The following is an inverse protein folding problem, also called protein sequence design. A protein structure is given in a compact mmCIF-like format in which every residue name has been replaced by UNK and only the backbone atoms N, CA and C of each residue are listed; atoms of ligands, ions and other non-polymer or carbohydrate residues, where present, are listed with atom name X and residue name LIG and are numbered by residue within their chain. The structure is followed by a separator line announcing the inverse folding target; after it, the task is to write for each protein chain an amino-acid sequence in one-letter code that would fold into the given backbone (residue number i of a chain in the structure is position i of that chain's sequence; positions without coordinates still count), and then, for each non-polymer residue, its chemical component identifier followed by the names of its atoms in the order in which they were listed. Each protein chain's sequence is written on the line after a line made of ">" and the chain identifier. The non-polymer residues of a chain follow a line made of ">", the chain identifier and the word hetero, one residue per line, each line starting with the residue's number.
data_IF_417857637380
#
_entry.id   IF_417857637380
#
_cell.length_a   1.000
_cell.length_b   1.000
_cell.length_c   1.000
_cell.angle_alpha   90.00
_cell.angle_beta   90.00
_cell.angle_gamma   90.00
#
_symmetry.space_group_name_H-M   'P 1'
#
loop_
_entity.id
_entity.type
_entity.pdbx_description
1 polymer ?
#
# COMPACT_ATOMS: atom_id res chain seq x y z
N UNK A 1 23.87 -8.71 40.49
CA UNK A 1 24.91 -7.96 40.41
C UNK A 1 26.38 -8.42 39.82
N UNK A 2 26.73 -8.07 38.75
CA UNK A 2 28.31 -8.65 38.04
C UNK A 2 29.26 -8.57 39.13
N UNK A 3 30.21 -9.26 39.21
CA UNK A 3 31.20 -9.32 37.98
C UNK A 3 32.16 -10.03 37.22
N UNK A 4 32.87 -9.72 35.82
CA UNK A 4 33.96 -10.23 35.25
C UNK A 4 35.22 -9.66 35.58
N UNK A 5 35.97 -10.33 35.15
CA UNK A 5 37.73 -9.73 34.88
C UNK A 5 38.71 -10.80 35.48
N UNK A 6 39.92 -11.35 34.81
CA UNK A 6 40.48 -11.25 33.33
C UNK A 6 41.63 -11.56 33.74
N UNK A 7 42.70 -12.55 33.04
CA UNK A 7 44.14 -12.21 32.77
C UNK A 7 44.91 -13.29 33.13
N UNK A 8 46.34 -13.66 33.05
CA UNK A 8 46.91 -13.79 31.94
C UNK A 8 47.93 -15.03 32.03
N UNK A 9 48.85 -15.04 31.05
CA UNK A 9 50.57 -14.71 30.32
C UNK A 9 50.85 -15.09 29.15
N UNK A 10 51.47 -14.16 28.48
CA UNK A 10 52.85 -13.88 27.98
C UNK A 10 53.15 -15.14 27.03
N UNK A 11 53.39 -14.62 25.65
CA UNK A 11 54.75 -14.20 25.32
C UNK A 11 56.06 -15.33 25.11
N UNK A 12 56.97 -15.92 24.08
CA UNK A 12 57.54 -15.12 23.43
C UNK A 12 58.50 -16.10 22.61
N UNK A 13 58.53 -15.98 21.31
CA UNK A 13 59.48 -15.78 19.78
C UNK A 13 60.61 -17.09 19.75
N UNK A 14 60.37 -17.40 18.38
CA UNK A 14 61.33 -17.22 17.25
C UNK A 14 61.81 -19.07 16.86
N UNK A 15 62.31 -18.98 15.44
CA UNK A 15 63.23 -19.76 14.44
C UNK A 15 63.74 -21.53 14.92
N UNK A 16 63.26 -21.90 14.04
CA UNK A 16 64.59 -22.76 13.01
C UNK A 16 63.57 -23.16 12.12
N UNK A 17 64.64 -22.45 10.78
CA UNK A 17 64.22 -22.98 9.41
C UNK A 17 65.11 -23.90 9.47
N UNK A 18 64.91 -25.50 8.31
CA UNK A 18 65.35 -25.54 6.80
C UNK A 18 65.10 -26.59 5.93
N UNK A 19 65.06 -26.72 4.88
CA UNK A 19 65.18 -27.36 3.82
C UNK A 19 64.11 -28.36 3.14
N UNK A 20 63.25 -28.12 2.04
CA UNK A 20 62.81 -29.12 1.16
C UNK A 20 63.44 -30.67 0.55
N UNK A 21 63.00 -31.20 -0.36
CA UNK A 21 62.37 -31.48 -1.30
C UNK A 21 61.41 -31.95 -1.83
N UNK A 22 60.49 -31.68 -3.01
CA UNK A 22 59.91 -32.38 -4.28
C UNK A 22 58.40 -33.03 -4.64
N UNK A 23 57.75 -32.21 -4.93
CA UNK A 23 56.79 -32.84 -5.84
C UNK A 23 55.17 -33.76 -5.58
N UNK A 24 54.44 -32.64 -5.27
CA UNK A 24 53.23 -32.97 -5.64
C UNK A 24 52.91 -31.81 -7.01
N UNK A 25 52.24 -32.64 -7.96
CA UNK A 25 52.00 -31.76 -9.14
C UNK A 25 50.37 -31.44 -9.16
N UNK A 26 50.70 -30.23 -9.14
CA UNK A 26 48.78 -29.32 -9.38
C UNK A 26 49.07 -28.75 -10.40
N UNK A 27 48.07 -29.61 -11.30
CA UNK A 27 47.45 -29.07 -12.59
C UNK A 27 47.07 -27.74 -12.27
N UNK A 28 47.80 -26.87 -12.91
CA UNK A 28 47.18 -25.31 -13.55
C UNK A 28 46.35 -25.59 -14.78
N UNK A 29 45.17 -25.42 -15.10
CA UNK A 29 44.44 -24.66 -16.51
C UNK A 29 44.75 -23.82 -16.78
N UNK A 30 45.80 -23.07 -17.34
CA UNK A 30 45.89 -22.11 -17.89
C UNK A 30 44.59 -21.73 -18.89
N UNK A 31 44.34 -20.63 -18.77
CA UNK A 31 43.02 -20.20 -18.67
C UNK A 31 43.51 -19.16 -20.35
N UNK A 32 42.59 -20.13 -21.69
CA UNK A 32 42.94 -19.40 -22.43
C UNK A 32 41.58 -18.17 -23.11
N UNK A 33 41.90 -17.33 -23.44
CA UNK A 33 40.14 -16.18 -24.00
C UNK A 33 39.36 -15.45 -23.59
N UNK A 34 40.48 -13.86 -23.41
CA UNK A 34 39.84 -12.63 -22.90
C UNK A 34 39.02 -12.02 -23.76
N UNK A 35 38.19 -12.74 -24.16
CA UNK A 35 37.11 -12.59 -25.13
C UNK A 35 35.29 -12.13 -24.99
N UNK A 36 35.47 -13.47 -23.79
CA UNK A 36 34.12 -13.71 -23.14
C UNK A 36 34.00 -13.08 -21.25
N UNK A 37 34.60 -12.12 -21.11
CA UNK A 37 34.68 -11.15 -19.63
C UNK A 37 33.57 -10.01 -20.33
N UNK A 38 33.93 -9.71 -21.20
CA UNK A 38 33.39 -8.37 -21.59
C UNK A 38 31.44 -8.33 -21.46
N UNK A 39 31.10 -9.41 -22.00
CA UNK A 39 29.29 -9.45 -22.85
C UNK A 39 28.78 -9.98 -21.20
N UNK A 40 29.42 -10.45 -20.18
CA UNK A 40 28.67 -11.03 -19.22
C UNK A 40 28.98 -9.16 -17.97
N UNK A 41 29.46 -8.78 -18.18
CA UNK A 41 29.76 -7.42 -17.14
C UNK A 41 28.28 -6.07 -17.95
N UNK A 42 28.19 -6.49 -19.10
CA UNK A 42 27.80 -5.47 -19.93
C UNK A 42 25.77 -6.12 -19.55
N UNK A 43 25.70 -7.14 -20.00
CA UNK A 43 24.50 -7.77 -18.60
C UNK A 43 23.89 -7.84 -17.84
N UNK A 44 24.73 -7.28 -16.76
CA UNK A 44 24.54 -7.28 -15.46
C UNK A 44 24.22 -5.46 -15.25
N UNK A 45 25.04 -4.51 -16.38
CA UNK A 45 24.88 -3.26 -16.15
C UNK A 45 23.48 -2.70 -16.64
N UNK A 46 22.83 -3.42 -17.94
CA UNK A 46 21.89 -3.01 -18.26
C UNK A 46 20.75 -3.41 -17.30
N UNK A 47 21.12 -4.42 -16.43
CA UNK A 47 19.76 -5.20 -16.01
C UNK A 47 19.81 -4.25 -14.19
N UNK A 48 20.95 -3.68 -14.01
CA UNK A 48 20.52 -2.93 -12.74
C UNK A 48 20.52 -1.23 -13.11
N UNK A 49 20.40 -0.45 -14.75
CA UNK A 49 20.39 0.25 -14.68
C UNK A 49 18.69 0.75 -15.21
N UNK A 50 18.63 -0.45 -15.67
CA UNK A 50 16.78 -0.10 -16.17
C UNK A 50 15.83 0.35 -15.18
N UNK A 51 16.09 0.51 -13.81
CA UNK A 51 15.33 1.34 -12.77
C UNK A 51 15.31 2.70 -12.95
N UNK A 52 15.26 3.25 -14.13
CA UNK A 52 15.40 5.08 -14.14
C UNK A 52 14.13 5.69 -13.79
N UNK A 53 13.75 5.80 -12.81
CA UNK A 53 12.99 6.91 -12.56
C UNK A 53 11.98 6.75 -13.54
N UNK A 54 10.41 5.79 -12.57
CA UNK A 54 9.26 6.39 -13.01
C UNK A 54 8.71 7.16 -13.89
N UNK A 55 7.76 6.79 -14.58
CA UNK A 55 7.02 7.31 -15.67
C UNK A 55 6.22 7.94 -14.50
N UNK A 56 6.49 10.05 -14.81
CA UNK A 56 5.61 10.75 -14.34
C UNK A 56 4.16 10.88 -15.20
N UNK A 57 3.62 9.68 -14.62
CA UNK A 57 2.24 9.98 -14.73
C UNK A 57 1.86 11.32 -14.18
N UNK A 58 1.04 11.83 -14.90
CA UNK A 58 0.14 13.03 -14.97
C UNK A 58 -0.82 13.20 -13.21
N UNK A 59 0.04 13.72 -12.48
CA UNK A 59 -0.40 13.15 -10.82
C UNK A 59 -1.03 14.26 -10.55
N UNK A 60 -2.38 14.00 -10.72
CA UNK A 60 -3.25 14.98 -10.50
C UNK A 60 -2.81 15.79 -9.05
N UNK A 61 -2.81 17.21 -8.55
CA UNK A 61 -2.12 18.01 -7.94
C UNK A 61 -3.22 17.90 -6.38
N UNK A 62 -2.68 17.03 -5.71
CA UNK A 62 -3.90 17.38 -4.08
C UNK A 62 -4.27 18.53 -4.05
N UNK A 63 -6.02 19.10 -3.87
CA UNK A 63 -6.09 19.98 -3.48
C UNK A 63 -6.61 20.28 -2.43
N UNK A 64 -5.95 20.85 -1.27
CA UNK A 64 -7.11 20.55 0.03
C UNK A 64 -7.25 21.80 0.74
N UNK A 65 -8.53 21.61 1.01
CA UNK A 65 -9.22 23.27 1.74
C UNK A 65 -9.88 22.89 2.89
N UNK A 66 -9.89 23.69 3.97
CA UNK A 66 -10.04 23.42 5.16
C UNK A 66 -10.78 24.63 5.42
N UNK A 67 -11.98 24.71 6.28
CA UNK A 67 -12.85 25.25 6.55
C UNK A 67 -13.09 25.50 8.28
N UNK A 68 -12.67 25.91 9.31
CA UNK A 68 -13.23 25.45 10.40
C UNK A 68 -12.98 23.68 10.72
N UNK A 69 -14.52 23.22 10.81
CA UNK A 69 -14.04 21.38 11.27
C UNK A 69 -14.78 21.05 9.71
N UNK A 70 -15.12 21.46 8.45
CA UNK A 70 -14.83 20.90 7.21
C UNK A 70 -13.43 20.79 6.76
N UNK A 71 -13.34 19.70 6.66
CA UNK A 71 -12.07 19.54 4.88
C UNK A 71 -12.69 19.03 3.79
N UNK A 72 -12.50 19.39 2.72
CA UNK A 72 -12.63 19.19 1.34
C UNK A 72 -11.05 18.46 0.76
N UNK A 73 -10.69 17.96 0.18
CA UNK A 73 -10.27 17.21 -0.89
C UNK A 73 -10.36 16.93 -2.34
N UNK A 74 -9.38 17.59 -3.36
CA UNK A 74 -9.37 17.14 -4.67
C UNK A 74 -8.26 16.00 -5.05
N UNK A 75 -8.50 15.10 -5.54
CA UNK A 75 -7.94 14.22 -6.02
C UNK A 75 -7.02 13.57 -4.50
N UNK A 76 -7.66 13.07 -3.32
CA UNK A 76 -6.87 12.76 -2.18
C UNK A 76 -6.09 11.42 -2.55
N UNK A 77 -5.14 11.72 -1.15
CA UNK A 77 -4.09 10.19 -1.56
C UNK A 77 -4.41 9.51 -0.98
N UNK A 78 -5.38 9.60 0.15
CA UNK A 78 -5.58 8.34 0.76
C UNK A 78 -7.18 8.85 0.87
N UNK A 79 -7.99 7.71 1.06
CA UNK A 79 -9.49 7.52 1.57
C UNK A 79 -9.35 8.33 3.12
N UNK A 80 -10.51 8.97 3.18
CA UNK A 80 -10.83 9.50 5.02
C UNK A 80 -10.63 8.61 5.60
N UNK A 81 -10.53 8.95 7.14
CA UNK A 81 -10.30 7.89 8.27
C UNK A 81 -10.68 7.23 8.90
N UNK A 82 -12.65 7.60 8.89
CA UNK A 82 -13.69 7.44 9.05
C UNK A 82 -14.32 6.35 8.44
N UNK A 83 -13.82 6.16 7.05
CA UNK A 83 -14.41 4.81 6.43
C UNK A 83 -13.23 4.20 6.52
N UNK A 84 -13.76 2.41 6.57
CA UNK A 84 -12.67 1.52 6.90
C UNK A 84 -12.56 1.32 5.27
N UNK A 85 -11.18 1.13 5.50
CA UNK A 85 -10.10 0.96 4.15
C UNK A 85 -10.62 -0.48 2.93
N UNK A 86 -11.19 -1.56 3.64
CA UNK A 86 -11.82 -1.82 2.58
C UNK A 86 -13.09 -2.41 1.88
N UNK A 87 -14.16 -0.69 2.09
CA UNK A 87 -14.96 -0.36 1.59
C UNK A 87 -14.20 0.52 0.07
N UNK A 88 -13.11 0.71 -0.12
CA UNK A 88 -12.45 1.25 -1.33
C UNK A 88 -11.32 0.26 -1.91
N UNK A 89 -11.28 -0.70 -2.75
CA UNK A 89 -10.88 -1.20 -3.73
C UNK A 89 -9.32 -0.54 -3.77
N UNK A 90 -8.33 -1.70 -3.73
CA UNK A 90 -7.02 -1.24 -4.30
C UNK A 90 -7.28 -1.02 -6.02
N UNK A 91 -6.75 -0.04 -5.91
CA UNK A 91 -6.26 0.60 -7.73
C UNK A 91 -7.68 1.55 -7.98
N UNK A 92 -8.61 1.98 -6.93
CA UNK A 92 -9.15 3.06 -7.08
C UNK A 92 -8.60 4.20 -7.44
N UNK A 93 -9.71 5.32 -7.99
CA UNK A 93 -9.31 6.38 -7.96
C UNK A 93 -10.04 7.44 -7.37
N UNK A 94 -9.71 8.27 -6.63
CA UNK A 94 -10.06 9.00 -5.53
C UNK A 94 -10.03 10.22 -6.62
N UNK A 95 -11.72 10.83 -6.26
CA UNK A 95 -11.71 12.06 -6.89
C UNK A 95 -11.97 13.29 -6.05
N UNK A 96 -12.75 12.77 -5.13
CA UNK A 96 -13.28 13.94 -4.16
C UNK A 96 -13.67 13.22 -2.56
N UNK A 97 -12.84 13.80 -1.50
CA UNK A 97 -13.46 13.74 -0.21
C UNK A 97 -13.32 14.84 0.60
N UNK A 98 -14.58 14.59 1.50
CA UNK A 98 -15.14 15.32 3.11
C UNK A 98 -15.03 14.69 3.79
N UNK A 99 -14.75 15.88 4.89
CA UNK A 99 -13.97 15.01 6.59
C UNK A 99 -14.89 16.14 7.09
N UNK A 100 -16.17 16.28 7.78
CA UNK A 100 -16.64 17.21 8.88
C UNK A 100 -16.28 16.49 10.34
N UNK A 101 -15.34 17.10 10.91
CA UNK A 101 -15.25 16.80 12.47
C UNK A 101 -16.22 17.21 13.65
N UNK A 102 -16.57 16.49 13.97
CA UNK A 102 -17.53 16.90 15.48
C UNK A 102 -17.50 17.54 16.50
N UNK A 103 -18.04 18.31 16.77
CA UNK A 103 -18.33 19.30 17.89
C UNK A 103 -17.39 19.54 19.15
N UNK A 104 -17.42 18.15 19.74
CA UNK A 104 -16.82 17.96 21.11
C UNK A 104 -15.08 17.98 20.25
N UNK A 105 -14.57 17.58 19.73
CA UNK A 105 -13.32 17.26 19.36
C UNK A 105 -12.92 17.42 17.82
N UNK A 106 -11.51 17.84 17.54
CA UNK A 106 -11.06 17.75 16.35
C UNK A 106 -10.56 16.12 15.50
N UNK A 107 -10.46 15.20 16.07
CA UNK A 107 -10.38 13.60 15.85
C UNK A 107 -11.21 12.84 15.66
N UNK A 108 -12.36 13.53 16.13
CA UNK A 108 -13.82 12.17 15.52
C UNK A 108 -14.69 13.33 14.45
N UNK A 109 -14.41 11.62 13.58
CA UNK A 109 -15.33 12.66 12.61
C UNK A 109 -16.88 12.19 12.54
N UNK A 110 -17.58 13.44 12.47
CA UNK A 110 -18.79 12.94 12.37
C UNK A 110 -19.30 12.61 10.89
N UNK A 111 -19.67 13.20 10.06
CA UNK A 111 -20.08 12.67 8.52
C UNK A 111 -18.22 12.84 7.89
N UNK A 112 -18.71 11.87 7.03
CA UNK A 112 -17.48 11.71 5.85
C UNK A 112 -18.04 11.54 4.31
N UNK A 113 -17.80 12.12 3.42
CA UNK A 113 -18.14 12.06 1.68
C UNK A 113 -16.32 11.47 1.21
N UNK A 114 -16.45 10.07 0.13
CA UNK A 114 -15.84 9.94 -0.90
C UNK A 114 -16.62 9.67 -2.02
N UNK A 115 -15.52 10.05 -3.06
CA UNK A 115 -16.34 10.14 -4.70
C UNK A 115 -14.80 9.41 -4.92
N UNK A 116 -15.10 8.81 -5.79
CA UNK A 116 -14.29 7.89 -7.04
C UNK A 116 -14.53 7.14 -7.64
N UNK A 117 -13.63 6.48 -8.72
CA UNK A 117 -14.07 5.28 -9.62
C UNK A 117 -13.32 4.15 -9.29
N UNK A 118 -14.08 3.22 -10.11
CA UNK A 118 -12.87 1.89 -10.21
C UNK A 118 -13.28 1.35 -11.38
N UNK A 119 -11.89 0.61 -12.31
CA UNK A 119 -12.36 -0.38 -13.13
C UNK A 119 -13.57 -1.57 -13.16
N UNK A 120 -13.73 -2.19 -11.76
CA UNK A 120 -14.43 -2.93 -11.73
C UNK A 120 -16.06 -2.45 -12.14
N UNK A 121 -16.76 -3.17 -13.25
CA UNK A 121 -18.26 -2.97 -13.46
C UNK A 121 -19.17 -2.89 -12.11
N UNK A 122 -20.30 -2.15 -11.87
CA UNK A 122 -21.45 -1.77 -11.37
C UNK A 122 -21.41 -3.35 -10.98
N UNK A 123 -21.85 -4.50 -11.35
CA UNK A 123 -22.25 -5.89 -10.78
C UNK A 123 -21.15 -6.54 -10.15
N UNK A 124 -19.90 -6.40 -10.50
CA UNK A 124 -18.70 -6.67 -9.53
C UNK A 124 -18.12 -5.90 -8.22
N UNK A 125 -18.85 -4.29 -8.64
CA UNK A 125 -18.84 -4.00 -7.25
C UNK A 125 -20.02 -4.16 -6.00
N UNK A 126 -20.81 -4.60 -6.69
CA UNK A 126 -22.34 -4.80 -5.52
C UNK A 126 -21.64 -6.05 -4.78
N UNK A 127 -20.98 -7.31 -6.01
CA UNK A 127 -20.38 -8.66 -5.22
C UNK A 127 -19.05 -8.25 -4.34
N UNK A 128 -18.56 -7.53 -4.54
CA UNK A 128 -17.63 -6.93 -3.76
C UNK A 128 -17.82 -6.44 -2.56
N UNK A 129 -19.05 -5.33 -2.41
CA UNK A 129 -19.86 -5.17 -1.11
C UNK A 129 -20.24 -6.21 -0.72
N UNK A 130 -20.89 -6.85 -1.17
CA UNK A 130 -21.33 -8.07 -0.41
C UNK A 130 -20.79 -8.90 0.30
N UNK A 131 -19.55 -9.21 -0.15
CA UNK A 131 -18.49 -10.33 0.48
C UNK A 131 -17.85 -9.03 1.84
N UNK A 132 -17.92 -7.75 1.77
CA UNK A 132 -17.57 -7.32 2.92
C UNK A 132 -18.31 -7.32 3.71
N UNK A 133 -19.53 -7.09 3.69
CA UNK A 133 -20.65 -7.02 4.44
C UNK A 133 -20.57 -7.99 5.31
N UNK A 134 -20.92 -8.78 4.58
CA UNK A 134 -20.97 -10.99 5.40
C UNK A 134 -19.13 -10.80 6.05
N UNK A 135 -17.90 -10.72 5.19
CA UNK A 135 -17.13 -10.60 6.15
C UNK A 135 -16.75 -9.73 7.39
N UNK A 136 -17.42 -8.78 7.54
CA UNK A 136 -17.36 -7.68 8.41
C UNK A 136 -18.19 -7.34 9.76
N UNK A 137 -19.23 -8.03 9.40
CA UNK A 137 -20.60 -8.11 9.72
C UNK A 137 -21.48 -6.89 9.86
N UNK A 138 -21.63 -6.62 8.72
CA UNK A 138 -21.79 -5.24 8.49
C UNK A 138 -23.84 -5.66 7.96
N UNK A 139 -24.54 -5.06 8.78
CA UNK A 139 -25.79 -4.83 8.64
C UNK A 139 -26.32 -3.58 7.51
N UNK A 140 -26.72 -5.13 6.64
CA UNK A 140 -27.51 -4.09 5.61
C UNK A 140 -29.16 -3.87 6.00
N UNK A 141 -29.12 -2.42 6.02
CA UNK A 141 -30.10 -1.46 6.21
C UNK A 141 -31.36 -1.67 5.10
N UNK A 142 -31.16 -1.12 4.17
CA UNK A 142 -31.81 -0.82 2.82
C UNK A 142 -30.87 -0.97 1.68
N UNK A 143 -31.93 -1.72 0.65
CA UNK A 143 -31.32 -1.81 -0.56
C UNK A 143 -31.37 -1.63 -1.56
N UNK A 144 -31.60 -0.89 -2.78
CA UNK A 144 -32.40 -0.66 -3.93
C UNK A 144 -30.94 -0.83 -5.20
N UNK A 145 -31.90 -1.81 -6.09
CA UNK A 145 -30.75 -2.27 -7.06
C UNK A 145 -31.46 -1.79 -8.49
N UNK A 146 -31.42 -1.00 -9.11
CA UNK A 146 -31.58 -0.64 -10.38
C UNK A 146 -30.85 -1.02 -11.33
N UNK A 147 -31.01 -1.29 -12.98
CA UNK A 147 -30.05 -1.20 -14.12
C UNK A 147 -28.62 -0.59 -13.96
N UNK A 148 -29.06 1.23 -13.69
CA UNK A 148 -28.19 2.14 -13.67
C UNK A 148 -27.30 2.44 -12.08
N UNK A 149 -28.22 2.07 -11.17
CA UNK A 149 -27.49 2.50 -10.18
C UNK A 149 -28.08 1.62 -8.81
N UNK A 150 -27.31 1.63 -8.05
CA UNK A 150 -27.76 0.41 -6.90
C UNK A 150 -26.85 1.44 -5.73
N UNK A 151 -28.50 1.01 -4.58
CA UNK A 151 -27.67 1.85 -3.30
C UNK A 151 -27.74 1.03 -2.22
N UNK A 152 -27.15 1.15 -1.40
CA UNK A 152 -26.49 0.15 -0.09
C UNK A 152 -26.41 1.06 1.30
N UNK A 153 -27.16 0.99 2.26
CA UNK A 153 -27.05 1.21 3.48
C UNK A 153 -26.92 0.51 3.93
N UNK A 154 -25.54 0.58 5.30
CA UNK A 154 -25.17 -0.42 5.56
C UNK A 154 -25.03 -0.10 7.11
N UNK A 155 -24.85 -0.83 8.51
CA UNK A 155 -25.02 -0.64 9.72
C UNK A 155 -23.49 -1.67 9.87
N UNK A 156 -22.73 -0.76 10.94
CA UNK A 156 -21.63 -1.51 11.73
C UNK A 156 -21.93 -1.62 13.30
N UNK A 157 -21.61 -2.45 13.73
CA UNK A 157 -22.12 -3.24 15.38
C UNK A 157 -21.83 -1.87 15.66
N UNK A 158 -21.09 -0.83 15.76
CA UNK A 158 -21.03 0.72 16.47
C UNK A 158 -21.99 1.54 16.31
N UNK A 159 -22.98 1.17 15.73
CA UNK A 159 -23.94 2.57 15.08
C UNK A 159 -23.42 3.45 14.07
N UNK A 160 -22.24 2.68 13.70
CA UNK A 160 -21.64 3.51 12.43
C UNK A 160 -22.57 3.18 11.12
N UNK A 161 -23.57 4.45 10.61
CA UNK A 161 -23.66 3.99 8.66
C UNK A 161 -22.63 4.49 7.72
N UNK A 162 -23.14 3.60 6.88
CA UNK A 162 -22.47 4.05 5.76
C UNK A 162 -23.38 3.45 4.74
N UNK A 163 -23.62 3.98 3.86
CA UNK A 163 -24.61 4.26 2.41
C UNK A 163 -23.70 4.24 1.17
N UNK A 164 -23.79 3.82 0.38
CA UNK A 164 -22.89 3.47 -0.80
C UNK A 164 -24.04 3.10 -1.96
N UNK A 165 -23.57 4.29 -3.08
CA UNK A 165 -24.12 5.01 -4.42
C UNK A 165 -23.22 4.09 -5.17
N UNK A 166 -23.37 3.00 -5.85
CA UNK A 166 -22.56 2.64 -7.13
C UNK A 166 -23.73 2.78 -8.66
N UNK A 167 -22.56 3.35 -9.79
CA UNK A 167 -23.12 3.77 -10.70
C UNK A 167 -22.66 3.79 -11.70
N UNK A 168 -23.04 2.91 -12.98
CA UNK A 168 -22.23 2.47 -14.26
C UNK A 168 -21.48 3.48 -14.50
N UNK A 169 -20.32 3.65 -15.10
CA UNK A 169 -19.23 4.71 -15.75
C UNK A 169 -18.84 3.56 -16.42
N UNK A 170 -18.40 4.53 -18.30
CA UNK A 170 -18.04 3.63 -19.36
C UNK A 170 -16.75 3.10 -19.07
N UNK A 171 -15.92 3.29 -17.97
CA UNK A 171 -14.87 2.18 -18.21
C UNK A 171 -14.52 1.79 -16.74
N UNK A 172 -16.03 1.36 -16.16
CA UNK A 172 -16.47 0.76 -14.51
C UNK A 172 -17.69 0.96 -14.21
N UNK A 173 -16.85 1.71 -12.87
CA UNK A 173 -17.96 2.05 -11.81
C UNK A 173 -17.44 3.50 -11.14
N UNK A 174 -18.47 4.76 -10.98
CA UNK A 174 -18.55 5.68 -10.06
C UNK A 174 -19.14 5.03 -8.58
N UNK A 175 -18.35 5.33 -7.26
CA UNK A 175 -18.79 4.91 -6.46
C UNK A 175 -18.99 6.32 -5.40
N UNK A 176 -19.85 6.52 -4.92
CA UNK A 176 -19.94 7.12 -3.80
C UNK A 176 -20.43 6.68 -2.45
N UNK A 177 -19.66 6.80 -1.36
CA UNK A 177 -19.44 6.52 0.01
C UNK A 177 -20.04 7.70 0.81
N UNK A 178 -21.07 7.75 1.46
CA UNK A 178 -21.20 8.51 2.83
C UNK A 178 -21.48 7.77 3.94
N UNK A 179 -20.38 8.30 4.90
CA UNK A 179 -20.36 7.57 6.01
C UNK A 179 -21.03 8.49 7.47
N UNK A 180 -21.47 8.27 8.18
CA UNK A 180 -22.46 9.34 9.35
C UNK A 180 -22.34 8.07 10.91
N UNK A 181 -21.29 8.78 11.69
CA UNK A 181 -21.36 8.46 12.43
C UNK A 181 -22.45 8.47 13.35
N UNK A 182 -23.87 7.98 14.06
CA UNK A 182 -25.21 7.93 14.55
C UNK A 182 -24.59 7.59 15.69
N UNK A 183 -23.72 7.42 16.29
CA UNK A 183 -23.39 7.34 17.65
C UNK A 183 -23.29 9.23 17.96
N UNK A 184 -24.11 9.40 18.68
CA UNK A 184 -24.18 10.10 19.81
C UNK A 184 -25.66 10.39 20.46
#
# INVERSE_FOLDING_TARGET
>A
MNPIRFQSLYRSISDQKFFSPKKSKFLFPTFPNVWRTGITAIFWFYFFTGSAFGDTQNLKKTELYRYNKLTLQNNPVRNPRSLPVEFVPEGSNLIYSTELKSERGYFDTRESFLLFTHAFKKKQMEIYYSSIFESLYWKVLQEEITDAKTVIMVESQNKKVVTIQIETANNGSKIKLFYKNSGS
#
